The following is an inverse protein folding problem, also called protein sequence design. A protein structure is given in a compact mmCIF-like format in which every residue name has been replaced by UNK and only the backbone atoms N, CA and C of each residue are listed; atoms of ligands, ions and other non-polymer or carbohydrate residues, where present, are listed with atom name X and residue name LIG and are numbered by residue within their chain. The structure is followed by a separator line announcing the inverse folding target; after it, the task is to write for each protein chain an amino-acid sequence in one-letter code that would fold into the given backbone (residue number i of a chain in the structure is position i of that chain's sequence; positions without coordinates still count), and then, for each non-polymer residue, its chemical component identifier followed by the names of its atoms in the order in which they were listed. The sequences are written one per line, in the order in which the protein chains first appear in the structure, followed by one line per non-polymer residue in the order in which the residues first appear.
data_IF_470838642997
#
_entry.id   IF_470838642997
#
_cell.length_a   1.000
_cell.length_b   1.000
_cell.length_c   1.000
_cell.angle_alpha   90.00
_cell.angle_beta   90.00
_cell.angle_gamma   90.00
#
_symmetry.space_group_name_H-M   'P 1'
#
loop_
_entity.id
_entity.type
_entity.pdbx_description
1 polymer ?
#
# COMPACT_ATOMS: atom_id res chain seq x y z
N UNK A 1 -8.93 -12.82 -8.20
CA UNK A 1 -8.68 -12.58 -9.40
C UNK A 1 -8.58 -11.02 -10.23
N UNK A 2 -7.33 -10.28 -9.74
CA UNK A 2 -7.31 -8.93 -9.82
C UNK A 2 -8.14 -8.61 -11.52
N UNK A 3 -9.03 -7.45 -11.86
CA UNK A 3 -9.00 -7.10 -13.23
C UNK A 3 -7.64 -6.17 -13.73
N UNK A 4 -7.78 -5.74 -14.51
CA UNK A 4 -6.52 -4.90 -14.92
C UNK A 4 -5.82 -4.01 -14.15
N UNK A 5 -4.20 -4.00 -14.51
CA UNK A 5 -3.74 -2.93 -13.68
C UNK A 5 -3.87 -1.66 -14.12
N UNK A 6 -4.90 -1.21 -14.55
CA UNK A 6 -5.54 -0.12 -14.70
C UNK A 6 -6.68 0.19 -13.80
N UNK A 7 -7.44 -1.17 -13.23
CA UNK A 7 -7.98 -0.72 -12.34
C UNK A 7 -7.49 -0.27 -10.45
N UNK A 8 -5.83 -0.06 -10.57
CA UNK A 8 -5.09 0.05 -9.41
C UNK A 8 -4.91 1.65 -9.77
N UNK A 9 -4.41 2.22 -11.52
CA UNK A 9 -4.28 3.60 -11.73
C UNK A 9 -5.82 4.30 -11.51
N UNK A 10 -7.14 3.95 -11.62
CA UNK A 10 -7.55 4.51 -11.14
C UNK A 10 -8.32 4.82 -10.08
N UNK A 11 -8.20 3.39 -9.26
CA UNK A 11 -7.89 3.43 -7.81
C UNK A 11 -6.86 4.37 -7.03
N UNK A 12 -5.91 4.59 -7.44
CA UNK A 12 -4.98 5.19 -7.04
C UNK A 12 -5.44 6.99 -7.31
N UNK A 13 -5.93 7.49 -8.05
CA UNK A 13 -6.23 8.88 -8.64
C UNK A 13 -7.59 9.02 -7.84
N UNK A 14 -8.74 7.82 -7.89
CA UNK A 14 -9.88 8.07 -6.80
C UNK A 14 -9.08 8.53 -5.27
N UNK A 15 -8.45 7.70 -5.01
CA UNK A 15 -7.79 7.97 -3.24
C UNK A 15 -6.98 9.21 -3.09
N UNK A 16 -6.24 9.27 -4.43
CA UNK A 16 -5.71 10.52 -4.23
C UNK A 16 -7.00 12.06 -3.87
N UNK A 17 -7.45 11.83 -4.97
CA UNK A 17 -8.71 13.11 -5.13
C UNK A 17 -9.47 13.11 -3.64
N UNK A 18 -9.79 12.10 -2.91
CA UNK A 18 -10.16 11.94 -1.50
C UNK A 18 -9.34 12.48 -0.14
N UNK A 19 -7.99 12.48 -0.42
CA UNK A 19 -6.76 12.90 0.30
C UNK A 19 -6.32 14.29 0.75
N UNK A 20 -6.98 14.37 -0.91
CA UNK A 20 -6.99 16.22 -1.50
C UNK A 20 -7.51 17.28 -1.25
N UNK A 21 -9.02 16.20 -0.50
CA UNK A 21 -10.09 17.40 -0.63
C UNK A 21 -10.81 17.82 -1.87
N UNK A 22 -10.65 16.89 -3.29
CA UNK A 22 -11.37 17.17 -4.36
C UNK A 22 -12.01 15.84 -4.36
N UNK A 23 -12.88 15.27 -4.21
CA UNK A 23 -12.80 14.07 -4.38
C UNK A 23 -14.34 14.19 -5.32
N UNK A 24 -13.78 13.05 -6.35
CA UNK A 24 -14.87 13.32 -7.48
C UNK A 24 -15.66 11.70 -7.39
N UNK A 25 -16.48 11.65 -6.84
CA UNK A 25 -17.93 11.21 -6.36
C UNK A 25 -17.67 10.97 -4.69
N UNK A 26 -17.83 9.53 -4.60
CA UNK A 26 -18.11 8.87 -3.15
C UNK A 26 -16.73 9.24 -2.34
N UNK A 27 -16.56 9.72 -1.56
CA UNK A 27 -15.23 9.20 -0.51
C UNK A 27 -14.98 8.60 -0.09
N UNK A 28 -15.71 7.96 0.37
CA UNK A 28 -16.11 6.48 1.20
C UNK A 28 -15.05 4.93 0.50
N UNK A 29 -15.83 5.21 -0.69
CA UNK A 29 -15.54 4.27 -1.87
C UNK A 29 -14.06 3.62 -1.70
N UNK A 30 -13.34 4.51 -2.44
CA UNK A 30 -12.13 3.84 -2.10
C UNK A 30 -11.64 3.15 -1.02
N UNK A 31 -11.90 3.92 0.10
CA UNK A 31 -11.29 3.53 1.18
C UNK A 31 -12.13 2.27 1.50
N UNK A 32 -13.92 2.08 1.60
CA UNK A 32 -14.07 0.47 1.50
C UNK A 32 -13.67 -0.07 1.10
N UNK A 33 -13.21 0.14 -0.38
CA UNK A 33 -12.73 -0.79 -1.12
C UNK A 33 -10.98 -1.59 -0.35
N UNK A 34 -10.40 -0.42 0.04
CA UNK A 34 -9.00 -0.71 0.74
C UNK A 34 -9.56 -2.06 1.54
N UNK A 35 -10.29 -1.91 2.51
CA UNK A 35 -10.65 -2.81 3.54
C UNK A 35 -11.32 -4.27 3.01
N UNK A 36 -12.11 -3.67 2.20
CA UNK A 36 -12.52 -5.07 2.20
C UNK A 36 -11.92 -6.31 1.09
N UNK A 37 -10.63 -5.42 0.66
CA UNK A 37 -9.63 -6.19 -0.47
C UNK A 37 -8.71 -6.88 0.83
N UNK A 38 -8.30 -6.16 2.04
CA UNK A 38 -7.72 -6.54 2.94
C UNK A 38 -8.64 -7.82 4.06
N UNK A 39 -9.58 -7.58 3.80
CA UNK A 39 -10.78 -9.01 4.32
C UNK A 39 -10.86 -9.85 3.57
N UNK A 40 -10.28 -9.53 1.85
CA UNK A 40 -10.56 -10.67 1.15
C UNK A 40 -9.28 -11.35 1.13
N UNK A 41 -8.45 -10.60 0.58
CA UNK A 41 -7.43 -11.70 0.11
C UNK A 41 -6.11 -10.81 0.55
N UNK A 42 -5.72 -11.75 2.06
CA UNK A 42 -3.85 -11.08 2.43
C UNK A 42 -2.96 -11.86 1.61
N UNK A 43 -2.76 -12.85 0.66
CA UNK A 43 -1.96 -13.30 0.01
C UNK A 43 -1.38 -12.68 -1.25
N UNK A 44 -2.34 -11.89 -1.86
CA UNK A 44 -1.81 -11.23 -3.01
C UNK A 44 -0.45 -10.52 -2.57
N UNK A 45 0.20 -10.25 -3.91
CA UNK A 45 1.51 -9.22 -4.18
C UNK A 45 0.25 -7.68 -4.26
N UNK A 46 -0.64 -7.41 -4.39
CA UNK A 46 -1.33 -6.29 -4.18
C UNK A 46 -1.74 -5.79 -2.66
N UNK A 47 -1.62 -6.45 -2.18
CA UNK A 47 -1.90 -6.72 -0.64
C UNK A 47 -0.55 -5.10 0.11
N UNK A 48 0.18 -4.74 -0.57
CA UNK A 48 0.75 -3.67 0.10
C UNK A 48 0.03 -2.52 -0.73
N UNK A 49 -0.74 -2.19 -1.51
CA UNK A 49 -1.35 -1.41 -1.85
C UNK A 49 -2.96 -0.92 -0.97
N UNK A 50 -3.21 -1.91 -0.53
CA UNK A 50 -4.59 -2.26 0.47
C UNK A 50 -4.02 -1.45 2.04
N UNK A 51 -2.87 -1.91 1.92
CA UNK A 51 -2.34 -1.72 3.52
C UNK A 51 -1.94 -0.13 3.53
N UNK A 52 -1.12 0.51 2.91
CA UNK A 52 -1.28 1.84 2.12
C UNK A 52 -2.07 2.31 2.21
N UNK A 53 -3.08 2.02 1.33
CA UNK A 53 -4.33 2.74 1.13
C UNK A 53 -5.24 3.05 2.42
N UNK A 54 -5.19 2.22 3.43
CA UNK A 54 -5.98 2.08 4.64
C UNK A 54 -5.03 3.12 5.55
N UNK A 55 -3.72 2.92 5.73
CA UNK A 55 -2.59 3.65 6.41
C UNK A 55 -2.96 5.07 6.09
N UNK A 56 -2.68 5.21 5.30
CA UNK A 56 -3.15 6.96 4.38
C UNK A 56 -4.31 7.68 4.51
N UNK A 57 -5.17 6.71 4.80
CA UNK A 57 -6.92 7.50 4.93
C UNK A 57 -6.93 7.17 6.33
N UNK A 58 -6.34 7.16 7.36
CA UNK A 58 -6.68 6.89 8.84
C UNK A 58 -6.99 8.10 9.02
N UNK A 59 -6.31 9.56 8.83
CA UNK A 59 -6.17 10.76 9.35
C UNK A 59 -7.24 11.18 8.74
N UNK A 60 -7.88 11.15 7.22
CA UNK A 60 -9.42 11.45 6.79
C UNK A 60 -10.84 10.64 7.54
N UNK A 61 -10.23 9.46 7.92
CA UNK A 61 -11.71 8.62 8.72
C UNK A 61 -11.39 8.83 10.02
N UNK A 62 -10.16 9.67 10.50
CA UNK A 62 -10.56 10.47 12.04
C UNK A 62 -11.45 11.54 12.25
N UNK A 63 -11.56 12.22 11.21
CA UNK A 63 -12.30 13.44 10.93
C UNK A 63 -13.65 13.29 9.99
N UNK A 64 -14.14 12.09 8.76
CA UNK A 64 -15.08 12.17 8.32
C UNK A 64 -15.31 10.38 8.47
N UNK A 65 -15.60 9.96 9.53
CA UNK A 65 -15.88 8.37 9.17
C UNK A 65 -17.32 8.55 9.72
N UNK A 66 -18.24 8.71 8.54
CA UNK A 66 -19.74 8.70 9.09
C UNK A 66 -19.81 7.27 8.42
N UNK A 67 -19.95 6.35 8.11
CA UNK A 67 -19.92 5.51 8.12
C UNK A 67 -19.24 3.89 9.09
N UNK A 68 -18.62 4.30 9.72
CA UNK A 68 -17.81 3.28 10.70
C UNK A 68 -16.87 2.37 10.19
N UNK A 69 -15.99 3.21 9.29
CA UNK A 69 -15.01 2.65 8.00
C UNK A 69 -13.97 2.46 9.83
N UNK A 70 -13.44 3.54 10.50
CA UNK A 70 -12.21 3.47 11.40
C UNK A 70 -11.99 2.23 11.83
N UNK A 71 -13.56 1.64 12.85
CA UNK A 71 -13.13 0.32 13.33
C UNK A 71 -12.67 -1.10 12.65
N UNK A 72 -13.36 -0.73 11.82
CA UNK A 72 -12.97 -2.32 10.24
C UNK A 72 -12.15 -1.52 9.75
N UNK A 73 -11.53 -0.81 9.54
CA UNK A 73 -10.22 -0.62 9.03
C UNK A 73 -8.84 -0.57 9.97
N UNK A 74 -8.79 -0.28 11.76
CA UNK A 74 -8.19 -1.45 12.29
C UNK A 74 -8.24 -2.82 12.41
N UNK A 75 -9.33 -3.09 12.46
CA UNK A 75 -9.52 -4.81 12.40
C UNK A 75 -9.25 -5.39 11.51
N UNK A 76 -9.27 -4.49 9.65
CA UNK A 76 -8.48 -5.41 8.63
C UNK A 76 -6.55 -4.98 9.23
N UNK A 77 -6.39 -4.36 9.21
CA UNK A 77 -5.40 -3.86 9.41
C UNK A 77 -4.57 -5.13 10.49
N UNK A 78 -4.75 -4.82 11.61
CA UNK A 78 -4.62 -6.05 12.86
C UNK A 78 -4.82 -7.67 11.86
N UNK A 79 -5.77 -7.73 11.60
CA UNK A 79 -5.91 -8.94 10.45
C UNK A 79 -4.39 -9.44 9.41
N UNK A 80 -4.23 -7.95 8.87
CA UNK A 80 -3.17 -8.08 7.86
C UNK A 80 -1.58 -8.44 8.75
N UNK A 81 -1.57 -7.60 9.37
CA UNK A 81 -0.48 -7.23 10.49
C UNK A 81 -0.12 -9.20 11.15
N UNK A 82 -1.12 -9.67 11.40
CA UNK A 82 -0.73 -10.90 11.98
C UNK A 82 -0.69 -11.98 10.94
N UNK A 83 -0.73 -11.68 9.83
CA UNK A 83 -1.18 -12.52 8.33
C UNK A 83 0.76 -12.25 8.23
N UNK A 84 0.91 -11.56 7.87
CA UNK A 84 2.50 -10.64 7.47
C UNK A 84 3.63 -11.71 8.23
N UNK A 85 3.14 -11.23 9.70
CA UNK A 85 4.44 -11.82 10.59
C UNK A 85 4.46 -13.44 10.60
N UNK A 86 3.24 -14.38 10.48
CA UNK A 86 3.28 -15.70 9.98
C UNK A 86 4.36 -15.72 8.20
N UNK A 87 4.85 -14.99 7.73
CA UNK A 87 5.60 -14.97 6.19
C UNK A 87 6.81 -14.35 6.59
N UNK A 88 7.24 -13.49 7.54
CA UNK A 88 7.98 -12.63 7.56
C UNK A 88 9.64 -14.00 8.17
N UNK A 89 9.31 -14.77 8.55
CA UNK A 89 10.19 -15.84 8.70
C UNK A 89 10.18 -16.95 7.92
N UNK A 90 9.40 -16.62 6.81
CA UNK A 90 9.44 -17.26 4.96
C UNK A 90 10.16 -16.36 4.43
N UNK A 91 10.62 -15.31 4.46
CA UNK A 91 11.37 -14.09 3.38
C UNK A 91 12.98 -14.62 3.89
N UNK A 92 13.72 -15.34 3.32
CA UNK A 92 14.84 -14.85 2.83
C UNK A 92 15.25 -13.60 2.52
N UNK A 93 15.93 -13.01 3.15
CA UNK A 93 16.11 -11.49 2.95
C UNK A 93 17.34 -11.51 1.77
N UNK A 94 18.10 -12.23 1.60
CA UNK A 94 18.63 -12.66 0.05
C UNK A 94 18.52 -12.51 -1.22
N UNK A 95 16.79 -12.68 -0.53
CA UNK A 95 15.70 -12.49 -1.90
C UNK A 95 15.22 -11.26 -2.65
N UNK A 96 15.28 -10.27 -1.93
CA UNK A 96 14.75 -8.66 -2.04
C UNK A 96 15.35 -7.96 -1.17
N UNK A 97 15.66 -6.65 -1.63
CA UNK A 97 15.98 -5.73 -0.49
C UNK A 97 14.97 -5.26 0.52
N UNK A 98 16.07 -5.60 2.04
CA UNK A 98 15.75 -5.50 3.19
C UNK A 98 15.95 -4.00 3.96
N UNK A 99 15.37 -3.74 4.38
CA UNK A 99 15.69 -2.68 5.64
C UNK A 99 16.14 -3.46 6.94
N UNK A 100 17.20 -3.52 6.77
CA UNK A 100 18.02 -4.59 7.91
C UNK A 100 18.41 -3.87 9.24
N UNK A 101 18.59 -2.60 9.09
CA UNK A 101 19.61 -2.25 9.83
C UNK A 101 18.69 -0.90 10.70
N UNK A 102 17.46 -0.52 10.53
CA UNK A 102 16.41 0.58 11.15
C UNK A 102 15.09 0.42 10.28
N UNK A 103 13.94 0.88 11.60
CA UNK A 103 12.72 0.53 11.05
C UNK A 103 12.77 1.88 9.62
N UNK A 104 12.31 0.82 8.92
CA UNK A 104 11.25 1.88 7.61
C UNK A 104 11.12 2.78 8.30
N UNK A 105 11.91 4.30 7.75
CA UNK A 105 11.55 5.44 7.66
C UNK A 105 10.21 5.50 6.77
N UNK A 106 8.93 5.21 7.35
CA UNK A 106 8.05 5.16 6.32
C UNK A 106 7.80 6.42 5.84
N UNK A 107 7.72 6.88 4.57
CA UNK A 107 7.22 8.74 4.23
C UNK A 107 6.07 8.78 4.73
N UNK A 108 6.23 10.19 4.70
CA UNK A 108 4.50 11.05 5.21
C UNK A 108 3.57 10.88 4.18
N UNK A 109 4.23 11.22 2.74
CA UNK A 109 3.39 10.91 1.67
C UNK A 109 3.29 9.28 1.08
N UNK A 110 2.29 8.48 1.56
CA UNK A 110 2.00 7.20 1.42
C UNK A 110 1.73 7.05 0.33
N UNK A 111 1.22 8.26 -0.18
CA UNK A 111 0.34 7.95 -1.82
C UNK A 111 1.77 8.64 -2.69
N UNK A 112 2.42 9.11 -2.32
CA UNK A 112 3.66 9.35 -3.17
C UNK A 112 4.48 7.67 -3.38
N UNK A 113 4.25 6.87 -2.19
CA UNK A 113 4.81 5.95 -2.00
C UNK A 113 4.11 4.25 -2.72
N UNK A 114 2.72 4.71 -2.64
CA UNK A 114 2.02 3.87 -3.57
C UNK A 114 2.15 4.13 -5.07
N UNK A 115 2.46 5.33 -5.37
CA UNK A 115 2.53 6.00 -7.06
C UNK A 115 4.05 4.97 -7.01
N UNK A 116 5.19 5.40 -6.65
CA UNK A 116 6.30 4.88 -7.35
C UNK A 116 6.45 3.44 -6.67
N UNK A 117 5.46 2.72 -5.98
CA UNK A 117 5.40 1.08 -6.16
C UNK A 117 4.69 0.67 -7.40
N UNK A 118 3.56 1.12 -7.99
CA UNK A 118 3.04 0.90 -9.37
C UNK A 118 3.81 0.99 -10.32
N UNK A 119 4.14 2.50 -10.63
CA UNK A 119 5.20 2.96 -11.82
C UNK A 119 6.07 1.87 -11.99
N UNK A 120 6.84 1.02 -10.90
CA UNK A 120 7.62 0.08 -10.77
C UNK A 120 7.49 -1.08 -11.52
N UNK A 121 6.03 -1.56 -11.18
CA UNK A 121 5.33 -2.45 -11.48
C UNK A 121 4.79 -2.62 -13.12
N UNK A 122 4.93 -1.25 -13.35
CA UNK A 122 4.06 -1.31 -14.42
C UNK A 122 5.21 -1.20 -15.84
N UNK A 123 6.41 -0.69 -15.04
CA UNK A 123 7.92 -0.36 -16.38
C UNK A 123 8.42 -1.81 -16.73
N UNK A 124 8.36 -1.41 -18.10
CA UNK A 124 9.18 -2.42 -19.06
C UNK A 124 9.99 -1.77 -19.61
N UNK A 125 11.49 -2.64 -19.97
CA UNK A 125 12.28 -2.13 -20.76
C UNK A 125 12.06 -1.63 -22.20
N UNK A 126 12.26 -0.46 -22.75
CA UNK A 126 12.39 0.13 -24.04
C UNK A 126 12.76 -0.91 -24.73
N UNK A 127 12.84 -1.50 -25.74
CA UNK A 127 13.37 -2.66 -26.44
C UNK A 127 13.97 -1.59 -27.70
N UNK A 128 13.73 -0.68 -27.52
CA UNK A 128 14.45 0.29 -28.77
C UNK A 128 15.51 1.29 -27.75
N UNK A 129 15.61 1.38 -26.89
CA UNK A 129 16.31 2.34 -25.77
C UNK A 129 17.10 1.58 -24.71
N UNK A 130 18.94 0.62 -24.94
CA UNK A 130 19.67 -0.25 -24.62
C UNK A 130 19.82 0.26 -22.85
N UNK A 131 19.83 1.74 -22.75
CA UNK A 131 20.24 2.16 -21.10
C UNK A 131 18.38 2.70 -20.68
N UNK A 132 17.59 1.97 -21.03
CA UNK A 132 16.16 2.21 -20.56
C UNK A 132 16.65 1.98 -19.09
N UNK A 133 16.27 2.84 -17.89
CA UNK A 133 16.57 2.37 -16.25
C UNK A 133 15.04 2.53 -15.99
N UNK A 134 14.57 1.91 -14.92
CA UNK A 134 13.55 2.11 -14.47
C UNK A 134 13.11 3.52 -13.71
N UNK A 135 12.10 3.96 -13.68
CA UNK A 135 11.61 5.34 -13.51
C UNK A 135 12.65 5.71 -11.54
N UNK A 136 12.61 4.71 -10.80
CA UNK A 136 12.62 4.99 -9.57
C UNK A 136 13.66 3.60 -9.59
N UNK A 137 14.25 3.80 -8.42
CA UNK A 137 15.59 2.70 -7.93
C UNK A 137 14.22 1.37 -7.78
N UNK A 138 14.56 0.62 -8.20
CA UNK A 138 13.27 -0.65 -8.23
C UNK A 138 13.95 -1.57 -6.89
N UNK A 139 14.74 -1.15 -6.37
CA UNK A 139 15.43 -1.74 -4.48
C UNK A 139 14.46 -1.40 -3.46
N UNK A 140 13.77 -0.32 -3.99
CA UNK A 140 12.58 0.23 -3.17
C UNK A 140 10.97 -0.16 -3.08
N UNK A 141 10.36 -0.70 -4.48
CA UNK A 141 9.18 -1.10 -4.50
C UNK A 141 9.52 -2.75 -4.10
N UNK A 142 10.27 -3.10 -4.43
CA UNK A 142 10.27 -4.36 -3.71
C UNK A 142 10.93 -4.93 -2.33
N UNK A 143 11.27 -3.50 -1.70
CA UNK A 143 11.29 -3.83 -0.15
C UNK A 143 9.87 -3.58 0.24
N UNK A 144 9.23 -2.42 -0.41
CA UNK A 144 7.52 -2.69 -0.23
C UNK A 144 7.09 -3.74 0.27
N UNK A 145 7.61 -4.78 -0.93
CA UNK A 145 6.95 -6.46 -0.47
C UNK A 145 7.64 -7.17 0.07
N UNK A 146 8.75 -6.84 1.13
CA UNK A 146 8.94 -7.77 1.98
C UNK A 146 7.45 -7.39 3.20
N UNK A 147 7.55 -8.73 3.76
CA UNK A 147 6.44 -8.33 5.02
C UNK A 147 7.05 -7.69 6.17
N UNK A 148 8.06 -7.93 6.30
CA UNK A 148 8.54 -7.30 7.90
C UNK A 148 8.33 -5.62 7.58
N UNK A 149 8.72 -4.93 6.50
CA UNK A 149 9.03 -3.62 6.07
C UNK A 149 7.47 -3.15 5.69
N UNK A 150 5.93 -4.20 5.54
CA UNK A 150 4.93 -3.79 5.39
C UNK A 150 4.05 -4.21 7.01
N UNK A 151 4.69 -4.87 7.73
CA UNK A 151 4.30 -4.67 9.19
C UNK A 151 5.00 -3.32 9.99
N UNK A 152 6.13 -2.93 9.54
CA UNK A 152 6.40 -1.59 9.86
C UNK A 152 5.64 -0.24 9.65
N UNK A 153 4.61 -0.55 8.24
CA UNK A 153 3.53 0.21 8.34
C UNK A 153 2.20 -0.15 8.75
N UNK A 154 2.05 -1.12 8.93
CA UNK A 154 1.05 -1.15 9.93
C UNK A 154 0.95 -0.98 11.31
N UNK A 155 2.36 -0.74 11.70
CA UNK A 155 2.50 -0.35 13.57
C UNK A 155 2.73 1.02 13.71
N UNK A 156 2.58 1.63 12.16
CA UNK A 156 2.54 3.07 11.99
C UNK A 156 1.03 3.36 12.00
N UNK A 157 0.16 2.73 11.88
CA UNK A 157 -1.03 3.20 11.64
C UNK A 157 -1.56 3.09 13.37
N UNK A 158 -1.08 2.37 14.25
CA UNK A 158 -0.95 2.16 15.86
C UNK A 158 -0.87 3.67 16.46
N UNK A 159 0.30 4.17 15.82
CA UNK A 159 0.76 6.00 16.50
C UNK A 159 -0.28 6.82 15.84
N UNK A 160 -0.66 6.61 14.22
CA UNK A 160 -1.38 7.82 13.75
C UNK A 160 -2.65 7.87 14.48
N UNK A 161 -3.17 6.84 15.18
CA UNK A 161 -4.71 6.59 16.12
C UNK A 161 -4.46 7.44 17.10
#
# INVERSE_FOLDING_TARGET
MFGSWKDIDEFLSDLSSVLYDHPCGDPHEPIERCVEELEADLGSEATVYWVLGVVASLPWMHWYDERGLRPRADAALAKAGAELRRHVHACGHDTHPCVDDEPLQVPTDLLGLMSYTQEMDDWQPDPDVPDDEPPHDSDFAEAMRCPRNLIAVVELADRIA
#
